data_IF_092320692518
#
_entry.id   IF_092320692518
#
_cell.length_a   1.000
_cell.length_b   1.000
_cell.length_c   1.000
_cell.angle_alpha   90.00
_cell.angle_beta   90.00
_cell.angle_gamma   90.00
#
_symmetry.space_group_name_H-M   'P 1'
#
loop_
_entity.id
_entity.type
_entity.pdbx_description
1 polymer ?
#
# COMPACT_ATOMS: atom_id res chain seq x y z
N UNK A 1 13.43 -2.71 -14.57
CA UNK A 1 12.51 -1.91 -13.20
C UNK A 1 11.98 -1.17 -14.20
N UNK A 2 10.59 -0.80 -14.38
CA UNK A 2 9.93 0.17 -15.13
C UNK A 2 9.72 1.50 -14.00
N UNK A 3 10.00 3.08 -14.26
CA UNK A 3 9.91 3.95 -13.34
C UNK A 3 9.23 5.15 -14.15
N UNK A 4 7.73 5.70 -13.64
CA UNK A 4 7.15 6.59 -13.93
C UNK A 4 7.26 7.66 -13.56
N UNK A 5 6.29 8.99 -13.97
CA UNK A 5 5.98 9.89 -13.08
C UNK A 5 4.64 10.24 -13.88
N UNK A 6 3.43 10.20 -13.66
CA UNK A 6 2.26 10.85 -14.26
C UNK A 6 2.10 12.26 -13.86
N UNK A 7 2.28 12.86 -14.20
CA UNK A 7 1.18 13.96 -14.25
C UNK A 7 -0.33 14.26 -14.00
N UNK A 8 -0.73 15.12 -12.74
CA UNK A 8 -2.12 15.16 -12.78
C UNK A 8 -2.69 15.85 -13.65
N UNK A 9 -3.68 15.52 -14.00
CA UNK A 9 -4.77 16.50 -15.32
C UNK A 9 -4.92 18.01 -15.16
N UNK A 10 -4.98 18.24 -13.74
CA UNK A 10 -6.00 19.40 -13.52
C UNK A 10 -5.24 20.83 -13.43
N UNK A 11 -3.82 20.42 -13.99
CA UNK A 11 -3.06 21.83 -14.08
C UNK A 11 -2.96 22.87 -12.93
N UNK A 12 -1.88 23.03 -12.28
CA UNK A 12 -0.79 23.28 -11.10
C UNK A 12 -1.92 23.27 -9.77
N UNK A 13 -1.88 21.61 -9.13
CA UNK A 13 -2.38 21.79 -7.95
C UNK A 13 -1.93 19.76 -7.34
N UNK A 14 -2.14 19.20 -7.98
CA UNK A 14 -1.60 17.48 -8.06
C UNK A 14 -0.47 17.41 -7.88
N UNK A 15 0.33 17.00 -7.10
CA UNK A 15 1.70 16.60 -7.06
C UNK A 15 1.70 15.27 -7.98
N UNK A 16 2.96 15.15 -8.61
CA UNK A 16 3.25 14.28 -10.14
C UNK A 16 3.19 13.11 -9.19
N UNK A 17 2.63 11.61 -9.71
CA UNK A 17 2.63 10.29 -8.89
C UNK A 17 3.51 9.55 -9.43
N UNK A 18 4.60 9.16 -8.51
CA UNK A 18 5.61 8.09 -8.82
C UNK A 18 5.46 6.64 -9.18
N UNK A 19 5.57 6.07 -9.66
CA UNK A 19 5.37 4.59 -9.75
C UNK A 19 6.66 3.78 -10.50
N UNK A 20 6.69 2.93 -9.85
CA UNK A 20 7.80 1.94 -10.36
C UNK A 20 6.80 -0.22 -10.58
N UNK A 21 7.49 -0.44 -11.72
CA UNK A 21 7.24 -1.89 -11.59
C UNK A 21 8.37 -2.61 -12.13
N UNK A 22 8.50 -3.85 -11.03
CA UNK A 22 9.40 -4.68 -11.59
C UNK A 22 8.47 -6.02 -12.15
N UNK A 23 9.14 -5.97 -13.25
CA UNK A 23 8.31 -7.35 -13.94
C UNK A 23 8.74 -8.69 -13.53
N UNK A 24 10.47 -8.78 -13.17
CA UNK A 24 10.76 -10.19 -12.23
C UNK A 24 10.03 -10.08 -10.97
N UNK A 25 9.99 -9.31 -10.24
CA UNK A 25 9.21 -9.81 -8.75
C UNK A 25 7.96 -9.94 -9.14
N UNK A 26 6.97 -9.45 -10.49
CA UNK A 26 5.47 -8.93 -10.56
C UNK A 26 5.20 -7.88 -9.81
N UNK A 27 5.61 -7.00 -9.47
CA UNK A 27 4.95 -6.01 -8.35
C UNK A 27 5.45 -4.98 -9.24
N UNK A 28 4.32 -3.81 -8.58
CA UNK A 28 3.85 -2.19 -9.07
C UNK A 28 3.71 -1.33 -7.71
N UNK A 29 4.68 -0.69 -7.12
CA UNK A 29 4.52 0.20 -6.50
C UNK A 29 4.33 1.78 -6.52
N UNK A 30 3.81 2.70 -5.88
CA UNK A 30 2.93 3.20 -6.03
C UNK A 30 3.19 4.26 -4.63
N UNK A 31 4.07 5.62 -4.70
CA UNK A 31 3.67 7.09 -4.29
C UNK A 31 2.57 7.56 -3.60
N UNK A 32 2.06 7.35 -2.78
CA UNK A 32 0.63 8.18 -2.31
C UNK A 32 0.74 9.12 -1.41
N UNK A 33 -0.37 9.73 -1.15
CA UNK A 33 -0.64 10.86 0.14
C UNK A 33 -1.59 9.69 1.27
N UNK A 34 -1.00 9.66 2.29
CA UNK A 34 -1.95 9.04 3.17
C UNK A 34 -3.60 9.69 4.09
N UNK A 35 -3.48 10.98 3.57
CA UNK A 35 -4.62 11.61 4.41
C UNK A 35 -4.98 12.36 5.50
N UNK A 36 -3.49 12.45 6.38
CA UNK A 36 -2.86 13.20 7.22
C UNK A 36 -1.57 14.05 7.06
N UNK A 37 -1.20 14.72 5.75
CA UNK A 37 -0.60 15.41 5.15
C UNK A 37 1.16 14.28 5.49
N UNK A 38 0.95 13.62 5.49
CA UNK A 38 1.96 12.31 4.94
C UNK A 38 1.96 11.50 3.89
N UNK A 39 3.18 10.83 3.33
CA UNK A 39 3.32 9.52 1.74
C UNK A 39 3.13 8.76 2.63
N UNK A 40 2.55 7.70 2.03
CA UNK A 40 2.58 6.38 1.89
C UNK A 40 2.84 5.49 1.05
N UNK A 41 2.90 4.22 0.41
CA UNK A 41 3.49 3.28 -0.51
C UNK A 41 2.45 2.34 -0.33
N UNK A 42 1.72 2.31 -1.58
CA UNK A 42 1.16 1.08 -1.65
C UNK A 42 2.16 0.40 -2.72
N UNK A 43 1.85 -1.40 -2.91
CA UNK A 43 2.56 -2.44 -3.46
C UNK A 43 1.80 -2.96 -3.73
N UNK A 44 1.51 -3.42 -5.25
CA UNK A 44 0.52 -4.75 -5.39
C UNK A 44 1.56 -5.74 -5.81
N UNK A 45 1.19 -6.74 -5.34
CA UNK A 45 2.34 -8.17 -5.56
C UNK A 45 1.39 -8.97 -6.22
N UNK A 46 1.64 -8.49 -7.79
CA UNK A 46 0.78 -9.60 -8.52
C UNK A 46 1.02 -11.13 -8.72
N UNK A 47 2.41 -11.76 -8.09
CA UNK A 47 2.43 -13.11 -7.71
C UNK A 47 1.97 -13.47 -6.52
N UNK A 48 1.50 -12.83 -5.42
CA UNK A 48 1.61 -13.12 -4.20
C UNK A 48 -0.24 -13.13 -4.08
N UNK A 49 -0.86 -11.99 -5.36
CA UNK A 49 -2.39 -11.54 -5.10
C UNK A 49 -2.43 -11.08 -3.82
N UNK A 50 -1.42 -9.97 -3.76
CA UNK A 50 -1.49 -9.20 -2.19
C UNK A 50 -1.71 -7.99 -2.87
N UNK A 51 -1.96 -6.53 -1.85
CA UNK A 51 -1.42 -5.34 -2.11
C UNK A 51 -1.61 -4.74 -0.31
N UNK A 52 -0.29 -4.28 -0.52
CA UNK A 52 0.00 -3.46 0.93
C UNK A 52 0.61 -1.84 0.88
N UNK A 53 0.48 -1.36 1.76
CA UNK A 53 0.46 -0.24 2.31
C UNK A 53 0.94 0.22 3.67
N UNK A 54 1.70 1.33 3.10
CA UNK A 54 2.49 1.49 4.48
C UNK A 54 2.64 2.99 4.39
N UNK A 55 2.03 3.79 5.61
CA UNK A 55 2.33 5.17 5.92
C UNK A 55 3.30 5.67 6.84
N UNK A 56 4.00 6.50 6.69
CA UNK A 56 4.95 7.21 7.05
C UNK A 56 4.65 7.87 8.24
N UNK A 57 3.19 8.09 8.62
CA UNK A 57 2.64 8.39 9.59
C UNK A 57 1.92 7.57 10.93
N UNK A 58 2.24 6.79 10.71
CA UNK A 58 1.22 5.24 11.27
C UNK A 58 2.83 4.35 11.74
N UNK A 59 2.55 3.77 12.59
CA UNK A 59 3.40 2.57 13.08
C UNK A 59 3.02 0.86 12.55
N UNK A 60 2.35 0.85 11.82
CA UNK A 60 1.88 -0.28 10.74
C UNK A 60 1.92 -0.95 9.51
N UNK A 61 1.85 -1.55 9.16
CA UNK A 61 1.55 -1.88 7.79
C UNK A 61 0.69 -3.06 7.54
N UNK A 62 -0.41 -2.20 6.19
CA UNK A 62 -1.44 -3.37 6.22
C UNK A 62 -1.36 -3.97 4.88
N UNK A 63 -1.96 -5.03 4.84
CA UNK A 63 -2.01 -5.84 3.70
C UNK A 63 -3.93 -6.32 3.62
N UNK A 64 -3.78 -6.76 2.20
CA UNK A 64 -4.91 -7.43 1.67
C UNK A 64 -4.72 -8.10 0.41
N UNK A 65 -5.63 -9.14 0.35
CA UNK A 65 -5.77 -10.27 -0.31
C UNK A 65 -6.41 -8.95 -1.87
N UNK A 66 -5.91 -9.42 -2.89
CA UNK A 66 -6.77 -9.16 -4.02
C UNK A 66 -7.13 -10.29 -5.13
N UNK A 67 -8.55 -10.40 -5.46
CA UNK A 67 -8.97 -11.30 -6.80
C UNK A 67 -8.22 -11.02 -8.29
N UNK A 68 -7.47 -11.91 -8.58
CA UNK A 68 -6.68 -12.48 -10.37
C UNK A 68 -7.39 -11.65 -11.08
N UNK A 69 -9.43 -11.92 -10.86
CA UNK A 69 -9.95 -11.70 -12.25
C UNK A 69 -10.36 -9.71 -11.78
N UNK A 70 -10.40 -9.36 -10.53
CA UNK A 70 -10.74 -7.91 -10.13
C UNK A 70 -9.86 -7.31 -9.16
N UNK A 71 -8.95 -6.66 -9.89
CA UNK A 71 -7.59 -6.04 -9.42
C UNK A 71 -8.02 -4.94 -8.88
N UNK A 72 -8.22 -3.80 -7.83
CA UNK A 72 -9.23 -2.81 -7.44
C UNK A 72 -7.80 -1.47 -8.36
N UNK A 73 -8.59 -0.66 -8.43
CA UNK A 73 -8.18 0.30 -8.37
C UNK A 73 -6.65 1.03 -7.46
N UNK A 74 -6.13 1.87 -7.24
CA UNK A 74 -5.21 2.54 -6.39
C UNK A 74 -5.71 3.55 -5.86
N UNK A 75 -7.05 4.35 -6.31
CA UNK A 75 -7.65 5.02 -5.36
C UNK A 75 -8.59 4.07 -4.41
N UNK A 76 -9.48 3.09 -4.86
CA UNK A 76 -9.92 2.10 -4.22
C UNK A 76 -9.50 1.34 -3.01
N UNK A 77 -7.98 1.44 -3.29
CA UNK A 77 -7.00 0.56 -2.33
C UNK A 77 -6.79 1.49 -1.58
N UNK A 78 -6.39 2.51 -2.10
CA UNK A 78 -6.16 3.72 -0.81
C UNK A 78 -6.73 4.28 0.18
N UNK A 79 -8.01 4.69 -0.52
CA UNK A 79 -9.32 4.30 0.51
C UNK A 79 -9.53 3.30 1.62
N UNK A 80 -9.46 2.43 1.37
CA UNK A 80 -9.37 1.20 1.78
C UNK A 80 -8.81 1.46 3.03
N UNK A 81 -7.27 1.31 2.76
CA UNK A 81 -6.46 1.30 3.63
C UNK A 81 -6.70 2.55 4.59
N UNK A 82 -6.50 3.76 4.16
CA UNK A 82 -6.91 5.05 5.12
C UNK A 82 -8.13 4.61 6.04
N UNK A 83 -8.85 4.54 5.46
CA UNK A 83 -10.51 3.78 6.44
C UNK A 83 -9.90 3.05 7.63
N UNK A 84 -8.88 1.63 7.24
CA UNK A 84 -8.55 0.76 8.08
C UNK A 84 -7.51 1.69 9.28
N UNK A 85 -6.34 2.55 8.46
CA UNK A 85 -5.95 3.49 9.48
C UNK A 85 -6.62 3.70 10.91
N UNK A 86 -7.76 5.24 10.46
CA UNK A 86 -8.48 5.49 11.31
C UNK A 86 -9.30 4.69 12.21
N UNK A 87 -9.67 3.61 11.65
CA UNK A 87 -10.27 2.46 12.76
C UNK A 87 -9.20 1.78 13.87
N UNK A 88 -8.04 1.58 13.21
CA UNK A 88 -7.12 1.25 14.39
C UNK A 88 -6.60 2.68 15.38
N UNK A 89 -7.10 3.75 15.53
CA UNK A 89 -6.68 4.48 15.78
C UNK A 89 -7.21 5.24 17.14
N UNK A 90 -8.88 4.61 16.69
CA UNK A 90 -9.85 4.51 17.58
C UNK A 90 -9.95 3.21 18.58
N UNK A 91 -9.95 1.95 18.31
CA UNK A 91 -9.87 0.70 18.14
C UNK A 91 -8.47 0.46 19.24
N UNK A 92 -7.58 0.75 18.59
CA UNK A 92 -5.83 0.27 19.20
C UNK A 92 -6.02 -1.07 18.85
N UNK A 93 -4.17 -1.10 18.38
CA UNK A 93 -4.02 -2.50 17.47
C UNK A 93 -4.21 -4.01 18.32
N UNK A 94 -4.99 -3.84 19.04
CA UNK A 94 -4.84 -5.64 19.56
C UNK A 94 -6.05 -6.06 19.46
N UNK A 95 -7.10 -5.42 18.68
CA UNK A 95 -7.97 -6.18 18.12
C UNK A 95 -7.81 -6.89 16.83
N UNK A 96 -6.71 -6.75 16.06
CA UNK A 96 -6.59 -7.09 14.24
C UNK A 96 -5.46 -8.30 14.48
N UNK A 97 -5.76 -9.02 13.19
CA UNK A 97 -5.47 -9.94 13.06
C UNK A 97 -3.94 -9.62 12.38
N UNK A 98 -2.69 -10.26 13.06
CA UNK A 98 -1.10 -10.25 12.41
C UNK A 98 -1.12 -10.81 11.30
N UNK A 99 -1.03 -10.46 10.62
CA UNK A 99 -0.62 -11.03 8.79
C UNK A 99 0.98 -11.96 8.80
N UNK A 100 0.90 -13.02 8.58
CA UNK A 100 2.53 -14.03 8.41
C UNK A 100 3.17 -13.53 7.49
N UNK A 101 4.07 -13.04 7.67
CA UNK A 101 5.29 -12.53 6.92
C UNK A 101 5.47 -13.78 5.99
N UNK A 102 5.40 -15.02 6.17
CA UNK A 102 5.57 -16.07 5.18
C UNK A 102 5.13 -15.58 4.13
N UNK A 103 3.86 -15.33 3.85
CA UNK A 103 3.35 -15.06 2.22
C UNK A 103 3.66 -13.83 1.63
N UNK A 104 4.32 -12.98 2.60
CA UNK A 104 4.93 -11.58 1.52
C UNK A 104 6.19 -11.80 0.37
N UNK A 105 5.78 -11.21 -0.53
CA UNK A 105 6.89 -10.91 -1.47
C UNK A 105 8.28 -10.17 -0.65
N UNK A 106 9.07 -10.12 -1.79
CA UNK A 106 10.21 -9.40 -1.27
C UNK A 106 10.25 -7.95 -0.69
N UNK A 107 9.70 -7.60 -2.14
CA UNK A 107 9.46 -5.88 -1.71
C UNK A 107 8.25 -5.13 -0.44
N UNK A 108 7.28 -6.40 -0.30
CA UNK A 108 6.23 -5.97 0.36
C UNK A 108 7.03 -6.26 2.13
N UNK A 109 8.00 -7.44 2.19
CA UNK A 109 8.77 -7.69 2.96
C UNK A 109 10.05 -6.38 3.37
N UNK A 110 10.23 -5.79 2.77
CA UNK A 110 11.50 -4.57 2.60
C UNK A 110 10.67 -3.21 3.32
N UNK A 111 9.16 -3.09 2.91
CA UNK A 111 8.55 -1.60 2.78
C UNK A 111 8.05 -2.19 4.60
N UNK A 112 7.82 -3.12 4.72
CA UNK A 112 6.77 -3.36 6.14
C UNK A 112 7.96 -4.14 6.99
N UNK A 113 9.42 -4.13 6.76
CA UNK A 113 10.24 -4.36 7.67
C UNK A 113 10.32 -4.34 9.31
N UNK A 114 10.53 -2.41 9.39
CA UNK A 114 10.31 -2.19 10.61
C UNK A 114 9.03 -2.43 11.42
N UNK A 115 8.04 -3.04 11.11
CA UNK A 115 6.64 -2.56 11.31
C UNK A 115 5.87 -3.66 11.81
N UNK A 116 4.76 -3.90 12.75
CA UNK A 116 3.94 -4.83 12.64
C UNK A 116 3.16 -5.26 11.25
N UNK A 117 2.67 -6.12 11.04
CA UNK A 117 2.11 -6.18 9.79
C UNK A 117 0.13 -6.66 9.42
N UNK A 118 -0.48 -5.83 9.43
CA UNK A 118 -1.99 -6.76 9.75
C UNK A 118 -2.89 -6.59 8.59
N UNK A 119 -3.71 -7.32 8.53
CA UNK A 119 -5.06 -7.72 7.71
C UNK A 119 -5.72 -6.42 7.78
N UNK A 120 -6.00 -5.57 6.40
CA UNK A 120 -7.10 -4.76 6.18
C UNK A 120 -8.23 -5.03 6.10
#
# INVERSE_FOLDING_TARGET
VLRMTIQGLDGEGTPPQHLSMSKKERTGTFAVQDGLNASAMVVYDYSKLLVSYRSWSHRACYITRVDKDNIPGLDAVTQTFQHRQAEMKEVGDNVVALADRSILGTTINILCSSVPVYWA
#
